data_IF_679336440645
#
_entry.id   IF_679336440645
#
_cell.length_a   1.000
_cell.length_b   1.000
_cell.length_c   1.000
_cell.angle_alpha   90.00
_cell.angle_beta   90.00
_cell.angle_gamma   90.00
#
_symmetry.space_group_name_H-M   'P 1'
#
loop_
_entity.id
_entity.type
_entity.pdbx_description
1 polymer ?
#
# COMPACT_ATOMS: atom_id res chain seq x y z
N UNK A 1 21.71 -14.95 -17.88
CA UNK A 1 22.12 -13.56 -17.93
C UNK A 1 20.67 -12.55 -17.93
N UNK A 2 20.17 -12.49 -18.54
CA UNK A 2 18.83 -11.92 -18.97
C UNK A 2 17.84 -12.15 -17.43
N UNK A 3 18.14 -13.50 -16.78
CA UNK A 3 17.09 -13.24 -15.70
C UNK A 3 17.06 -12.22 -15.04
N UNK A 4 17.87 -10.87 -14.74
CA UNK A 4 17.79 -10.26 -14.12
C UNK A 4 17.17 -9.02 -14.61
N UNK A 5 16.15 -9.23 -15.59
CA UNK A 5 15.32 -8.18 -15.67
C UNK A 5 14.11 -8.59 -14.79
N UNK A 6 14.15 -9.77 -14.24
CA UNK A 6 12.93 -9.85 -13.07
C UNK A 6 13.00 -9.33 -12.09
N UNK A 7 12.42 -8.52 -11.52
CA UNK A 7 12.03 -7.85 -10.42
C UNK A 7 11.40 -9.12 -9.08
N UNK A 8 10.80 -9.90 -9.35
CA UNK A 8 10.11 -10.63 -8.71
C UNK A 8 10.47 -11.30 -7.82
N UNK A 9 10.92 -11.23 -6.59
CA UNK A 9 11.12 -11.94 -5.86
C UNK A 9 10.22 -12.86 -4.86
N UNK A 10 10.13 -14.07 -4.44
CA UNK A 10 9.58 -14.55 -3.53
C UNK A 10 9.43 -14.02 -2.38
N UNK A 11 10.73 -13.97 -1.57
CA UNK A 11 11.33 -13.45 -0.45
C UNK A 11 10.03 -12.09 -0.17
N UNK A 12 10.81 -11.29 -0.79
CA UNK A 12 9.72 -9.69 -1.12
C UNK A 12 8.95 -9.71 -1.04
N UNK A 13 8.17 -10.90 -2.07
CA UNK A 13 6.37 -11.16 -1.38
C UNK A 13 6.06 -11.22 -0.47
N UNK A 14 6.88 -12.29 0.09
CA UNK A 14 6.35 -12.90 1.72
C UNK A 14 6.19 -11.88 2.22
N UNK A 15 7.69 -10.60 2.42
CA UNK A 15 7.45 -10.25 3.53
C UNK A 15 6.77 -8.87 3.24
N UNK A 16 6.53 -8.74 1.84
CA UNK A 16 5.54 -7.51 1.71
C UNK A 16 4.06 -7.49 2.27
N UNK A 17 3.82 -9.14 2.38
CA UNK A 17 2.63 -9.47 2.62
C UNK A 17 2.25 -9.39 4.07
N UNK A 18 3.38 -9.83 4.69
CA UNK A 18 3.42 -9.80 6.26
C UNK A 18 3.54 -8.53 6.91
N UNK A 19 3.93 -7.47 6.04
CA UNK A 19 4.33 -5.80 6.39
C UNK A 19 2.96 -5.76 6.24
N UNK A 20 1.87 -6.01 5.06
CA UNK A 20 0.68 -5.54 5.12
C UNK A 20 -0.31 -6.17 6.15
N UNK A 21 -0.54 -7.52 5.87
CA UNK A 21 -0.97 -7.77 7.08
C UNK A 21 -0.68 -7.74 8.83
N UNK A 22 0.24 -7.80 8.85
CA UNK A 22 0.89 -7.43 10.05
C UNK A 22 1.05 -5.87 10.57
N UNK A 23 0.79 -5.27 9.36
CA UNK A 23 0.33 -3.67 9.81
C UNK A 23 -1.46 -3.10 10.28
N UNK A 24 -1.88 -3.88 9.34
CA UNK A 24 -3.26 -3.88 9.26
C UNK A 24 -3.64 -4.24 10.88
N UNK A 25 -3.44 -5.69 11.15
CA UNK A 25 -4.08 -6.21 11.89
C UNK A 25 -3.62 -5.87 13.39
N UNK A 26 -2.30 -5.08 13.13
CA UNK A 26 -1.40 -4.48 14.48
C UNK A 26 -2.17 -3.49 15.00
N UNK A 27 -2.92 -2.46 14.00
CA UNK A 27 -3.56 -1.43 14.10
C UNK A 27 -4.60 -1.77 14.39
N UNK A 28 -5.67 -2.53 13.77
CA UNK A 28 -6.71 -2.95 14.16
C UNK A 28 -7.17 -3.41 15.31
N UNK A 29 -5.96 -4.24 15.88
CA UNK A 29 -6.45 -4.65 17.19
C UNK A 29 -5.70 -3.22 18.99
N UNK A 30 -5.23 -2.81 18.13
CA UNK A 30 -4.60 -2.17 18.81
C UNK A 30 -5.48 -0.71 19.18
N UNK A 31 -6.43 -0.54 17.82
CA UNK A 31 -7.40 0.44 17.82
C UNK A 31 -9.08 -0.12 18.24
N UNK A 32 -8.96 -1.85 18.39
CA UNK A 32 -10.18 -2.41 19.14
C UNK A 32 -10.10 -2.37 20.60
N UNK A 33 -9.12 -1.96 20.99
CA UNK A 33 -8.18 -2.50 22.36
C UNK A 33 -8.29 -0.84 23.31
N UNK A 34 -8.07 0.16 22.64
CA UNK A 34 -7.85 1.45 22.83
C UNK A 34 -9.18 2.31 23.69
N UNK A 35 -8.98 2.36 24.78
CA UNK A 35 -9.80 3.69 25.13
C UNK A 35 -10.62 4.81 24.79
N UNK A 36 -11.17 4.24 23.76
CA UNK A 36 -11.37 6.09 23.05
C UNK A 36 -13.44 5.87 22.59
N UNK A 37 -13.63 6.54 22.27
CA UNK A 37 -15.00 6.15 21.77
C UNK A 37 -15.20 5.88 20.39
N UNK A 38 -16.74 5.70 20.29
CA UNK A 38 -16.49 4.31 18.94
C UNK A 38 -16.15 5.32 17.62
N UNK A 39 -17.03 6.81 18.09
CA UNK A 39 -17.02 7.83 16.44
C UNK A 39 -15.27 7.87 16.63
N UNK A 40 -14.69 7.67 17.50
CA UNK A 40 -13.15 8.11 17.37
C UNK A 40 -12.39 6.92 16.80
N UNK A 41 -12.64 5.75 17.30
CA UNK A 41 -12.04 4.47 16.75
C UNK A 41 -12.64 4.32 15.03
N UNK A 42 -13.84 4.82 14.91
CA UNK A 42 -14.13 5.30 13.70
C UNK A 42 -13.40 5.97 12.75
N UNK A 43 -12.97 6.86 13.30
CA UNK A 43 -12.12 8.20 12.80
C UNK A 43 -10.73 7.51 11.78
N UNK A 44 -9.74 6.73 13.01
CA UNK A 44 -8.91 6.03 13.20
C UNK A 44 -9.11 4.99 11.62
N UNK A 45 -10.17 4.43 11.76
CA UNK A 45 -10.78 3.03 10.67
C UNK A 45 -10.65 4.19 9.66
N UNK A 46 -11.09 4.90 9.56
CA UNK A 46 -11.67 5.54 7.99
C UNK A 46 -10.03 5.74 7.63
N UNK A 47 -9.51 6.54 8.40
CA UNK A 47 -7.93 7.33 7.83
C UNK A 47 -6.90 6.20 7.64
N UNK A 48 -7.15 4.81 7.67
CA UNK A 48 -6.09 3.54 7.47
C UNK A 48 -7.00 3.52 6.17
N UNK A 49 -8.39 3.05 5.94
CA UNK A 49 -8.75 2.83 4.72
C UNK A 49 -8.35 3.46 3.52
N UNK A 50 -8.17 5.00 3.85
CA UNK A 50 -8.20 6.01 2.91
C UNK A 50 -6.70 5.87 2.89
N UNK A 51 -5.89 5.67 3.34
CA UNK A 51 -4.11 5.87 3.33
C UNK A 51 -3.73 4.83 2.34
N UNK A 52 -4.56 3.59 2.77
CA UNK A 52 -4.79 2.43 2.11
C UNK A 52 -4.54 2.65 0.83
N UNK A 53 -6.25 2.63 0.38
CA UNK A 53 -6.81 2.93 -0.88
C UNK A 53 -5.77 3.76 -1.91
N UNK A 54 -5.74 5.00 -1.38
CA UNK A 54 -4.63 6.19 -1.59
C UNK A 54 -3.58 5.72 -2.14
N UNK A 55 -2.79 5.30 -1.21
CA UNK A 55 -1.51 4.79 -1.56
C UNK A 55 -1.47 3.51 -2.46
N UNK A 56 -2.58 2.73 -2.83
CA UNK A 56 -2.40 1.73 -3.95
C UNK A 56 -2.64 2.71 -4.97
N UNK A 57 -3.90 3.41 -4.79
CA UNK A 57 -4.00 4.22 -6.42
C UNK A 57 -3.00 4.83 -7.02
N UNK A 58 -2.05 5.92 -5.72
CA UNK A 58 -1.18 6.45 -6.70
C UNK A 58 -0.21 5.62 -7.17
N UNK A 59 0.47 4.79 -6.49
CA UNK A 59 1.49 3.94 -7.20
C UNK A 59 1.01 3.34 -8.60
N UNK A 60 -0.60 2.59 -8.57
CA UNK A 60 -0.75 2.28 -9.57
C UNK A 60 -0.49 3.16 -10.94
N UNK A 61 -0.67 4.72 -10.22
CA UNK A 61 -0.83 5.64 -11.24
C UNK A 61 0.40 5.99 -11.62
N UNK A 62 1.53 5.96 -10.89
CA UNK A 62 2.86 6.26 -11.16
C UNK A 62 3.15 5.16 -11.98
N UNK A 63 2.93 3.50 -11.56
CA UNK A 63 3.08 2.51 -12.71
C UNK A 63 2.51 2.60 -14.10
N UNK A 64 1.36 3.08 -14.20
CA UNK A 64 0.81 3.14 -15.39
C UNK A 64 1.77 4.64 -16.54
N UNK A 65 1.99 5.68 -15.73
CA UNK A 65 2.83 6.81 -16.32
C UNK A 65 4.21 5.87 -17.06
N UNK A 66 4.60 5.47 -16.27
CA UNK A 66 5.90 5.15 -16.37
C UNK A 66 5.57 4.13 -17.50
N UNK A 67 4.63 2.86 -18.03
CA UNK A 67 4.82 1.97 -18.75
C UNK A 67 3.85 2.98 -19.78
N UNK A 68 3.72 4.13 -19.90
CA UNK A 68 3.04 4.64 -21.69
C UNK A 68 1.65 4.41 -21.50
N UNK A 69 1.12 3.89 -20.22
CA UNK A 69 -0.38 3.71 -20.30
C UNK A 69 -1.31 5.28 -20.20
N UNK A 70 -2.00 5.33 -20.43
CA UNK A 70 -2.85 6.64 -20.63
C UNK A 70 -3.09 7.12 -19.17
N UNK A 71 -2.90 8.12 -18.32
CA UNK A 71 -3.23 8.28 -17.23
C UNK A 71 -3.69 10.02 -17.69
N UNK A 72 -4.53 10.11 -16.73
CA UNK A 72 -4.64 12.17 -16.31
C UNK A 72 -3.87 12.57 -15.14
N UNK A 73 -4.14 14.10 -15.35
CA UNK A 73 -2.78 14.40 -14.59
C UNK A 73 -4.17 14.80 -13.34
N UNK A 74 -5.52 15.44 -13.94
CA UNK A 74 -6.41 15.38 -12.68
C UNK A 74 -5.98 14.00 -11.91
N UNK A 75 -6.13 12.81 -12.13
CA UNK A 75 -6.47 11.75 -11.26
C UNK A 75 -5.01 11.45 -10.39
N UNK A 76 -3.99 12.03 -11.09
CA UNK A 76 -2.61 11.53 -10.46
C UNK A 76 -2.22 12.35 -9.10
N UNK A 77 -2.93 13.63 -9.19
CA UNK A 77 -3.28 15.00 -8.54
C UNK A 77 -4.02 14.66 -7.41
N UNK A 78 -4.96 14.31 -7.70
CA UNK A 78 -6.19 13.57 -6.78
C UNK A 78 -5.51 12.41 -6.11
N UNK A 79 -5.01 11.11 -6.66
CA UNK A 79 -4.53 10.42 -5.52
C UNK A 79 -3.59 11.07 -4.57
N UNK A 80 -2.28 11.77 -5.08
CA UNK A 80 -1.30 12.46 -4.50
C UNK A 80 -2.21 12.82 -3.01
N UNK A 81 -3.07 13.52 -3.29
CA UNK A 81 -3.96 14.65 -2.50
C UNK A 81 -4.78 14.50 -1.67
N UNK A 82 -5.03 12.99 -2.22
CA UNK A 82 -6.05 12.37 -1.11
C UNK A 82 -4.95 11.50 0.12
N UNK A 83 -4.01 11.31 -0.49
CA UNK A 83 -2.86 10.44 0.66
C UNK A 83 -2.24 11.29 1.64
N UNK A 84 -1.97 12.80 0.81
CA UNK A 84 -1.32 13.87 1.85
C UNK A 84 -2.18 13.98 2.83
N UNK A 85 -4.03 14.20 2.67
CA UNK A 85 -4.71 13.87 3.47
C UNK A 85 -5.25 13.05 4.35
N UNK A 86 -4.98 11.81 4.06
CA UNK A 86 -5.00 10.62 5.28
C UNK A 86 -3.33 10.86 6.07
N UNK A 87 -2.34 11.49 5.63
CA UNK A 87 -1.60 11.16 6.69
C UNK A 87 -1.66 12.29 7.45
N UNK A 88 -2.23 13.40 7.12
CA UNK A 88 -2.57 14.73 7.25
C UNK A 88 -3.44 14.21 8.45
N UNK A 89 -4.49 13.76 8.75
CA UNK A 89 -5.33 13.49 9.41
C UNK A 89 -5.11 12.51 10.61
N UNK A 90 -4.08 11.32 9.83
CA UNK A 90 -3.64 10.43 10.96
C UNK A 90 -2.80 11.43 11.94
N UNK A 91 -1.74 12.32 11.37
CA UNK A 91 -1.01 12.82 12.51
C UNK A 91 -2.35 14.10 13.58
N UNK A 92 -3.13 14.93 12.44
CA UNK A 92 -3.66 15.98 13.94
C UNK A 92 -4.61 14.85 14.48
N UNK A 93 -5.02 13.75 14.63
CA UNK A 93 -5.42 12.83 15.06
C UNK A 93 -4.59 12.61 16.06
N UNK A 94 -3.73 11.94 16.47
CA UNK A 94 -2.65 11.37 17.33
C UNK A 94 -2.46 12.80 17.91
N UNK A 95 -2.31 13.62 17.33
CA UNK A 95 -1.54 15.11 17.82
C UNK A 95 -2.54 15.53 19.19
N UNK A 96 -4.32 15.56 18.87
CA UNK A 96 -4.51 15.73 19.56
C UNK A 96 -5.82 14.45 20.31
N UNK A 97 -5.22 13.29 20.30
CA UNK A 97 -5.68 12.56 21.12
C UNK A 97 -4.95 12.18 22.77
N UNK A 98 -5.75 11.98 23.73
CA UNK A 98 -5.16 11.51 25.12
C UNK A 98 -4.11 10.13 25.19
N UNK A 99 -3.81 9.57 24.24
CA UNK A 99 -2.99 8.85 24.09
C UNK A 99 -1.70 8.72 24.53
N UNK A 100 -0.78 8.10 25.47
CA UNK A 100 0.84 7.79 25.64
C UNK A 100 1.53 7.93 24.35
N UNK A 101 3.05 8.90 24.37
CA UNK A 101 3.54 8.91 23.31
C UNK A 101 4.13 8.07 22.81
N UNK A 102 4.10 6.19 23.20
CA UNK A 102 4.10 5.11 22.72
C UNK A 102 3.09 4.32 21.84
N UNK A 103 1.54 4.88 22.55
CA UNK A 103 0.90 4.33 21.75
C UNK A 103 0.34 5.40 20.67
N UNK A 104 0.55 6.67 20.64
CA UNK A 104 1.15 7.60 19.30
C UNK A 104 1.81 7.22 18.42
N UNK A 105 2.77 6.60 18.78
CA UNK A 105 4.31 5.89 17.68
C UNK A 105 3.29 4.63 16.93
N UNK A 106 3.02 3.70 17.99
CA UNK A 106 2.41 2.28 17.74
C UNK A 106 1.67 2.56 16.32
N UNK A 107 0.42 3.70 16.56
CA UNK A 107 -0.47 3.69 15.73
C UNK A 107 0.22 4.41 14.48
N UNK A 108 1.50 5.13 14.37
CA UNK A 108 1.74 5.87 13.55
C UNK A 108 2.51 4.62 12.57
N UNK A 109 3.36 3.87 13.53
CA UNK A 109 4.33 2.97 12.85
C UNK A 109 3.34 2.41 11.95
N UNK A 110 2.48 1.41 12.62
CA UNK A 110 1.47 0.49 11.96
C UNK A 110 0.58 0.90 10.46
N UNK A 111 0.90 2.28 11.14
CA UNK A 111 -0.19 2.86 9.46
C UNK A 111 0.69 3.35 8.52
N UNK A 112 1.99 2.97 9.06
CA UNK A 112 3.12 3.29 7.95
C UNK A 112 3.32 2.24 7.25
N UNK A 113 3.47 1.35 8.10
CA UNK A 113 4.05 -0.17 7.75
C UNK A 113 2.86 -0.83 7.13
N UNK A 114 1.43 -0.61 7.48
CA UNK A 114 0.64 -1.06 6.46
C UNK A 114 0.71 -0.33 4.87
N UNK A 115 0.83 0.93 4.71
CA UNK A 115 0.88 2.09 3.56
C UNK A 115 2.19 1.11 2.67
N UNK A 116 3.50 1.19 3.40
CA UNK A 116 4.58 0.17 2.81
C UNK A 116 4.05 -0.66 2.04
N UNK A 117 3.55 -1.78 2.93
CA UNK A 117 3.09 -3.46 2.61
C UNK A 117 2.25 -3.25 1.40
N UNK A 118 1.19 -2.45 1.48
CA UNK A 118 0.05 -1.82 0.52
C UNK A 118 1.06 -1.64 -0.90
N UNK A 119 1.70 -1.01 -0.85
CA UNK A 119 2.59 -0.42 -2.14
C UNK A 119 3.55 -1.67 -2.68
N UNK A 120 4.03 -2.49 -1.59
CA UNK A 120 4.94 -3.34 -1.65
C UNK A 120 4.32 -4.68 -2.53
N UNK A 121 3.04 -4.95 -2.33
CA UNK A 121 2.29 -6.00 -2.34
C UNK A 121 1.71 -5.82 -3.94
N UNK A 122 1.15 -4.32 -4.11
CA UNK A 122 1.16 -3.80 -5.41
C UNK A 122 1.92 -3.88 -6.76
N UNK A 123 3.16 -3.62 -6.55
CA UNK A 123 4.17 -3.80 -6.93
C UNK A 123 4.63 -5.12 -7.34
N UNK A 124 4.32 -6.33 -6.37
CA UNK A 124 5.05 -7.13 -6.76
C UNK A 124 3.57 -7.93 -7.66
N UNK A 125 2.53 -8.09 -7.69
CA UNK A 125 1.80 -8.48 -7.85
C UNK A 125 1.38 -8.19 -9.26
N UNK A 126 2.31 -7.21 -10.09
CA UNK A 126 2.41 -6.68 -10.96
C UNK A 126 3.60 -6.88 -11.40
N UNK A 127 4.88 -6.72 -10.71
CA UNK A 127 5.92 -7.57 -11.68
C UNK A 127 5.61 -9.06 -11.71
N UNK A 128 4.91 -10.18 -10.90
CA UNK A 128 4.56 -11.09 -11.07
C UNK A 128 3.75 -11.76 -12.33
N UNK A 129 2.77 -10.48 -12.34
CA UNK A 129 1.72 -10.82 -13.73
C UNK A 129 2.61 -10.64 -15.22
N UNK A 130 3.34 -9.32 -14.96
CA UNK A 130 3.95 -9.15 -16.00
C UNK A 130 5.39 -10.29 -16.71
N UNK A 131 5.56 -10.87 -15.62
CA UNK A 131 6.43 -12.12 -15.87
C UNK A 131 5.96 -13.19 -16.38
N UNK A 132 4.27 -13.58 -15.83
CA UNK A 132 3.85 -14.79 -16.77
C UNK A 132 3.60 -14.48 -17.97
N UNK A 133 2.82 -12.96 -18.31
CA UNK A 133 2.58 -12.91 -19.62
C UNK A 133 4.07 -12.92 -20.32
N UNK A 134 5.49 -12.84 -19.72
CA UNK A 134 6.38 -12.47 -20.82
C UNK A 134 6.49 -14.22 -20.97
N UNK A 135 6.68 -15.17 -20.28
CA UNK A 135 6.35 -16.63 -20.13
C UNK A 135 5.29 -17.27 -21.37
N UNK A 136 4.63 -16.99 -21.60
CA UNK A 136 3.06 -17.19 -22.10
C UNK A 136 4.03 -16.86 -23.68
N UNK A 137 3.85 -15.78 -23.96
CA UNK A 137 4.41 -15.19 -25.28
C UNK A 137 5.36 -16.05 -25.87
N UNK A 138 6.64 -16.11 -25.18
CA UNK A 138 8.18 -16.78 -25.27
C UNK A 138 7.43 -18.79 -25.68
N UNK A 139 6.36 -18.88 -25.31
CA UNK A 139 6.05 -20.52 -25.24
C UNK A 139 5.12 -20.75 -26.45
N UNK A 140 4.52 -19.33 -26.50
CA UNK A 140 3.90 -19.23 -28.23
C UNK A 140 4.34 -19.05 -29.36
N UNK A 141 5.30 -18.65 -29.36
CA UNK A 141 6.61 -18.19 -30.49
C UNK A 141 6.78 -20.02 -30.37
N UNK A 142 7.50 -20.52 -29.87
CA UNK A 142 8.58 -21.64 -29.58
C UNK A 142 7.52 -22.45 -30.43
N UNK A 143 5.95 -22.99 -29.82
CA UNK A 143 5.09 -23.42 -30.54
C UNK A 143 5.19 -23.12 -32.10
N UNK A 144 5.11 -22.08 -32.58
CA UNK A 144 5.18 -21.80 -34.41
C UNK A 144 5.78 -22.14 -35.23
N UNK A 145 7.15 -22.53 -34.46
CA UNK A 145 8.27 -22.80 -35.17
C UNK A 145 7.82 -24.52 -35.70
#
# INVERSE_FOLDING_TARGET
MENKMSTYSPAFSIVSWIALVGGVVTYLLGLWNADMLLNEKGYYFAVLILGLFSAASYQKTVRDKYEGIPTTNIYYMTCLSVFIIAVALLLVGLWNATLLLSEKGFYGLAFFLSLFGAVAVQKNIRDSGAGRVHDTDAVDEGLSE
#
